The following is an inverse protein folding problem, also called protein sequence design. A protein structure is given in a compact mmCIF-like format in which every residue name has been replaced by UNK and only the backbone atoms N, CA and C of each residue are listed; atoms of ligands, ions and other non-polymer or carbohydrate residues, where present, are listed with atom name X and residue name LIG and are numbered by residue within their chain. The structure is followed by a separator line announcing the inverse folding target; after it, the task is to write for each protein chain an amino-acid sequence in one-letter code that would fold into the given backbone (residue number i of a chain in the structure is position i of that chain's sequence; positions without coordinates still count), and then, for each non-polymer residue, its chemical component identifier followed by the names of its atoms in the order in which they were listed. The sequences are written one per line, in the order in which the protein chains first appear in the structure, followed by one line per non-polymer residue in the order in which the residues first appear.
data_IF_413656522243
#
_entry.id   IF_413656522243
#
_cell.length_a   1.000
_cell.length_b   1.000
_cell.length_c   1.000
_cell.angle_alpha   90.00
_cell.angle_beta   90.00
_cell.angle_gamma   90.00
#
_symmetry.space_group_name_H-M   'P 1'
#
loop_
_entity.id
_entity.type
_entity.pdbx_description
1 polymer ?
#
# COMPACT_ATOMS: atom_id res chain seq x y z
N UNK A 1 4.95 -15.23 -18.47
CA UNK A 1 6.23 -15.28 -17.74
C UNK A 1 6.10 -13.89 -17.07
N UNK A 2 6.70 -13.65 -15.60
CA UNK A 2 6.48 -12.47 -15.24
C UNK A 2 6.99 -11.36 -16.07
N UNK A 3 7.84 -11.92 -17.03
CA UNK A 3 8.10 -10.18 -18.14
C UNK A 3 6.07 -10.12 -18.51
N UNK A 4 5.82 -10.93 -19.34
CA UNK A 4 4.80 -10.57 -19.84
C UNK A 4 3.47 -10.08 -19.17
N UNK A 5 3.28 -10.24 -18.00
CA UNK A 5 2.38 -9.75 -16.86
C UNK A 5 3.06 -8.72 -16.19
N UNK A 6 4.25 -8.44 -15.92
CA UNK A 6 4.77 -7.18 -16.06
C UNK A 6 4.69 -6.01 -16.93
N UNK A 7 4.74 -6.31 -17.84
CA UNK A 7 4.24 -5.72 -19.56
C UNK A 7 2.67 -5.19 -19.39
N UNK A 8 1.71 -5.94 -19.11
CA UNK A 8 0.36 -5.67 -18.74
C UNK A 8 0.11 -5.26 -17.28
N UNK A 9 0.87 -4.84 -16.50
CA UNK A 9 0.56 -4.13 -15.39
C UNK A 9 0.85 -2.34 -15.80
N UNK A 10 2.55 -2.77 -16.72
CA UNK A 10 2.77 -1.44 -17.13
C UNK A 10 1.47 -0.80 -18.07
N UNK A 11 1.12 -1.51 -18.97
CA UNK A 11 -0.26 -1.34 -19.98
C UNK A 11 -1.27 -0.53 -18.80
N UNK A 12 -1.84 -1.40 -17.96
CA UNK A 12 -2.95 -0.87 -17.24
C UNK A 12 -2.40 0.75 -16.51
N UNK A 13 -1.51 0.83 -16.25
CA UNK A 13 -0.80 1.99 -14.99
C UNK A 13 -0.33 2.83 -15.68
N UNK A 14 -0.29 2.63 -17.24
CA UNK A 14 0.10 4.05 -18.42
C UNK A 14 -0.78 4.29 -19.51
N UNK A 15 -1.89 3.62 -20.08
CA UNK A 15 -2.20 3.11 -21.13
C UNK A 15 -3.31 4.84 -20.48
N UNK A 16 -3.91 5.56 -21.22
CA UNK A 16 -5.19 6.49 -20.89
C UNK A 16 -6.71 5.80 -20.85
N UNK A 17 -7.25 5.76 -19.85
CA UNK A 17 -8.80 5.97 -19.52
C UNK A 17 -9.31 6.84 -20.96
N UNK A 18 -10.06 5.91 -21.60
CA UNK A 18 -10.75 6.61 -22.68
C UNK A 18 -12.03 5.72 -23.13
N UNK A 19 -12.49 5.59 -21.87
CA UNK A 19 -14.04 5.06 -21.78
C UNK A 19 -15.23 6.28 -21.82
N UNK A 20 -16.29 6.14 -21.59
CA UNK A 20 -17.42 7.22 -21.15
C UNK A 20 -17.19 7.03 -19.85
N UNK A 21 -17.77 8.32 -19.63
CA UNK A 21 -17.54 8.81 -17.72
C UNK A 21 -18.24 7.88 -17.43
N UNK A 22 -18.26 7.21 -16.58
CA UNK A 22 -19.19 6.27 -15.44
C UNK A 22 -19.39 7.33 -14.30
N UNK A 23 -20.43 6.96 -13.98
CA UNK A 23 -20.72 7.70 -12.61
C UNK A 23 -20.35 7.20 -11.83
N UNK A 24 -19.46 7.78 -11.17
CA UNK A 24 -19.12 6.83 -9.78
C UNK A 24 -17.41 5.81 -10.08
N UNK A 25 -17.06 6.40 -10.99
CA UNK A 25 -15.65 6.21 -11.43
C UNK A 25 -14.37 7.80 -11.10
N UNK A 26 -13.52 7.70 -10.62
CA UNK A 26 -12.68 8.43 -10.53
C UNK A 26 -11.07 8.35 -9.83
N UNK A 27 -10.09 9.60 -10.20
CA UNK A 27 -8.99 8.66 -9.52
C UNK A 27 -8.30 7.49 -10.30
N UNK A 28 -8.14 8.16 -11.73
CA UNK A 28 -7.47 7.38 -12.38
C UNK A 28 -5.82 7.40 -12.52
N UNK A 29 -4.84 6.52 -12.78
CA UNK A 29 -4.15 5.82 -13.20
C UNK A 29 -3.83 4.64 -14.27
N UNK A 30 -3.54 5.95 -15.64
CA UNK A 30 -4.31 5.00 -16.83
C UNK A 30 -5.55 4.29 -16.65
N UNK A 31 -5.56 3.47 -17.12
CA UNK A 31 -6.52 2.25 -16.82
C UNK A 31 -7.04 1.94 -15.53
N UNK A 32 -5.87 1.74 -14.28
CA UNK A 32 -6.81 2.12 -12.71
C UNK A 32 -7.59 3.00 -12.52
N UNK A 33 -8.42 2.66 -11.67
CA UNK A 33 -9.17 3.36 -11.08
C UNK A 33 -9.17 3.29 -9.60
N UNK A 34 -8.66 3.80 -8.85
CA UNK A 34 -8.70 3.84 -7.58
C UNK A 34 -10.16 4.08 -6.70
N UNK A 35 -10.63 4.60 -7.28
CA UNK A 35 -12.37 4.86 -7.16
C UNK A 35 -13.51 3.87 -7.01
N UNK A 36 -12.78 1.91 -7.32
CA UNK A 36 -13.14 1.29 -7.84
C UNK A 36 -12.51 0.47 -7.06
N UNK A 37 -13.21 -0.34 -6.03
CA UNK A 37 -12.51 -0.92 -4.57
C UNK A 37 -12.25 -2.17 -5.08
N UNK A 38 -12.48 -2.97 -6.07
CA UNK A 38 -12.26 -4.10 -6.56
C UNK A 38 -10.72 -4.08 -7.45
N UNK A 39 -9.96 -2.97 -7.71
CA UNK A 39 -9.22 -2.48 -8.13
C UNK A 39 -7.75 -2.17 -6.87
N UNK A 40 -8.34 -1.91 -6.18
CA UNK A 40 -7.62 -1.65 -4.86
C UNK A 40 -5.90 -2.43 -4.56
N UNK A 41 -6.22 -3.68 -4.75
CA UNK A 41 -5.07 -4.63 -5.13
C UNK A 41 -3.95 -4.66 -5.96
N UNK A 42 -4.63 -3.85 -6.99
CA UNK A 42 -3.44 -3.94 -8.08
C UNK A 42 -2.39 -3.34 -8.64
N UNK A 43 -1.93 -2.28 -7.79
CA UNK A 43 -0.81 -1.43 -7.38
C UNK A 43 0.38 -2.67 -6.80
N UNK A 44 -0.02 -3.74 -5.74
CA UNK A 44 0.92 -4.21 -5.16
C UNK A 44 1.04 -5.54 -5.99
N UNK A 45 0.67 -6.02 -7.18
CA UNK A 45 0.94 -7.09 -7.86
C UNK A 45 2.54 -6.87 -8.63
N UNK A 46 3.03 -5.97 -8.57
CA UNK A 46 4.81 -5.56 -9.02
C UNK A 46 5.28 -6.50 -7.61
N UNK A 47 4.74 -6.92 -6.10
CA UNK A 47 5.43 -7.55 -5.68
C UNK A 47 6.06 -8.72 -5.72
N UNK A 48 5.21 -9.49 -6.45
CA UNK A 48 4.93 -11.06 -7.16
C UNK A 48 6.11 -10.96 -8.09
N UNK A 49 6.08 -10.09 -8.76
CA UNK A 49 7.36 -9.81 -10.03
C UNK A 49 8.48 -9.50 -9.75
N UNK A 50 8.96 -9.11 -8.32
CA UNK A 50 10.23 -8.35 -8.20
C UNK A 50 10.34 -6.55 -8.13
N UNK A 51 9.27 -6.03 -8.25
CA UNK A 51 9.46 -4.61 -9.25
C UNK A 51 8.58 -3.96 -7.88
N UNK A 52 9.08 -4.76 -7.00
CA UNK A 52 8.20 -3.64 -5.68
C UNK A 52 8.47 -1.73 -5.49
N UNK A 53 9.60 -1.61 -5.91
CA UNK A 53 9.47 -0.31 -5.88
C UNK A 53 8.59 0.67 -7.01
N UNK A 54 8.28 -0.19 -8.04
CA UNK A 54 7.11 0.32 -8.49
C UNK A 54 5.65 0.70 -8.34
N UNK A 55 5.34 -0.63 -7.58
CA UNK A 55 4.37 -0.41 -6.12
C UNK A 55 4.64 0.80 -5.34
N UNK A 56 5.90 0.80 -4.71
CA UNK A 56 5.82 2.37 -3.92
C UNK A 56 5.38 3.18 -4.72
N UNK A 57 5.88 3.71 -5.75
CA UNK A 57 5.60 5.33 -6.68
C UNK A 57 4.20 5.18 -6.57
N UNK A 58 3.34 3.73 -6.91
CA UNK A 58 1.98 4.12 -7.08
C UNK A 58 1.21 4.61 -5.96
N UNK A 59 1.64 3.34 -4.95
CA UNK A 59 1.18 3.50 -3.63
C UNK A 59 1.69 5.46 -2.86
N UNK A 60 2.47 5.79 -2.84
CA UNK A 60 2.97 7.33 -2.84
C UNK A 60 2.27 8.26 -3.59
N UNK A 61 1.97 7.85 -5.05
CA UNK A 61 1.09 9.14 -5.82
C UNK A 61 -0.34 8.87 -5.03
N UNK A 62 -1.13 7.47 -4.99
CA UNK A 62 -2.45 7.75 -4.68
C UNK A 62 -2.59 8.20 -3.67
N UNK A 63 -1.68 7.62 -2.27
CA UNK A 63 -1.92 8.78 -0.92
C UNK A 63 -1.99 9.92 -0.68
N UNK A 64 -0.62 10.26 -1.89
CA UNK A 64 -0.43 12.00 -2.08
C UNK A 64 -1.56 13.12 -2.49
N UNK A 65 -2.28 12.31 -3.95
CA UNK A 65 -2.76 12.28 -4.98
C UNK A 65 -4.73 12.03 -4.77
N UNK A 66 -4.96 11.42 -4.70
CA UNK A 66 -6.44 10.48 -4.45
C UNK A 66 -7.17 10.53 -2.95
N UNK A 67 -6.40 11.10 -1.84
CA UNK A 67 -7.00 11.10 -0.80
C UNK A 67 -6.61 13.43 -0.22
N UNK A 68 -8.01 13.49 0.75
CA UNK A 68 -7.34 15.23 0.23
C UNK A 68 -8.37 15.17 2.02
N UNK A 69 -7.88 16.91 2.41
CA UNK A 69 -9.13 17.40 3.73
C UNK A 69 -9.26 18.65 2.82
N UNK A 70 -10.30 19.41 2.95
CA UNK A 70 -10.93 20.74 2.61
C UNK A 70 -11.73 20.71 1.66
N UNK A 71 -12.31 21.80 1.66
CA UNK A 71 -13.89 22.05 1.15
C UNK A 71 -13.63 22.08 -0.72
N UNK A 72 -12.15 21.75 -1.13
CA UNK A 72 -11.58 21.35 -2.58
C UNK A 72 -11.53 20.59 -2.99
N UNK A 73 -11.32 19.51 -1.75
CA UNK A 73 -10.34 18.14 -2.01
C UNK A 73 -11.77 16.98 -2.05
N UNK A 74 -11.99 16.29 -3.33
CA UNK A 74 -12.54 14.88 -2.43
C UNK A 74 -11.84 14.40 -1.37
N UNK A 75 -12.49 13.77 -0.35
CA UNK A 75 -11.44 13.10 1.07
C UNK A 75 -11.70 11.72 0.69
N UNK A 76 -12.46 11.35 -0.49
CA UNK A 76 -12.47 9.92 -1.32
C UNK A 76 -12.81 10.35 -2.40
N UNK A 77 -11.88 8.94 -3.49
CA UNK A 77 -12.27 8.53 -4.23
C UNK A 77 -13.35 8.19 -5.36
N UNK A 78 -14.46 8.49 -4.26
CA UNK A 78 -15.93 8.09 -4.54
C UNK A 78 -16.43 7.58 -2.73
N UNK A 79 -16.83 6.77 -2.85
CA UNK A 79 -17.93 5.95 -2.10
C UNK A 79 -16.84 5.37 -0.94
N UNK A 80 -17.31 5.39 0.48
CA UNK A 80 -16.47 4.73 0.99
C UNK A 80 -16.25 3.07 1.43
N UNK A 81 -17.66 2.65 1.21
CA UNK A 81 -18.15 1.35 0.70
C UNK A 81 -17.65 0.65 2.33
N UNK A 82 -18.19 1.37 3.39
CA UNK A 82 -18.43 0.43 4.33
C UNK A 82 -17.04 0.41 5.15
N UNK A 83 -16.01 1.57 4.79
CA UNK A 83 -14.53 2.00 5.63
C UNK A 83 -13.78 1.21 4.60
N UNK A 84 -14.16 0.70 3.64
CA UNK A 84 -12.77 0.04 2.94
C UNK A 84 -11.80 1.34 1.92
N UNK A 85 -12.55 2.02 1.78
CA UNK A 85 -11.49 3.03 1.04
C UNK A 85 -10.58 3.88 2.33
N UNK A 86 -11.43 4.18 2.88
CA UNK A 86 -10.75 4.46 4.61
C UNK A 86 -9.74 3.74 4.88
N UNK A 87 -10.07 2.29 4.89
CA UNK A 87 -9.08 1.57 5.69
C UNK A 87 -7.62 1.45 4.75
N UNK A 88 -8.45 1.69 3.32
CA UNK A 88 -6.89 1.22 2.53
C UNK A 88 -5.93 2.26 2.64
N UNK A 89 -6.59 3.29 2.87
CA UNK A 89 -5.52 4.42 3.10
C UNK A 89 -5.11 4.34 4.45
N UNK A 90 -5.73 4.07 5.76
CA UNK A 90 -5.02 3.78 7.34
C UNK A 90 -4.20 2.58 6.97
N UNK A 91 -4.20 1.58 6.38
CA UNK A 91 -3.30 0.56 6.08
C UNK A 91 -1.73 0.68 5.50
N UNK A 92 -2.40 1.98 4.43
CA UNK A 92 -0.86 2.06 3.05
C UNK A 92 -0.16 3.67 4.72
N UNK A 93 -0.91 3.91 4.75
CA UNK A 93 -0.08 5.15 5.92
C UNK A 93 0.96 4.82 7.00
N UNK A 94 0.47 3.68 7.79
CA UNK A 94 1.11 2.89 8.64
C UNK A 94 2.36 1.75 8.13
N UNK A 95 2.31 1.45 6.66
CA UNK A 95 2.96 0.92 5.94
C UNK A 95 3.25 -1.12 5.75
N UNK A 96 1.53 -0.65 5.63
CA UNK A 96 1.17 -2.59 5.47
C UNK A 96 -0.09 -2.41 4.84
N UNK A 97 -0.27 -3.67 4.20
CA UNK A 97 -1.52 -3.94 3.54
C UNK A 97 -1.79 -5.43 3.54
N UNK A 98 -2.97 -5.71 3.58
CA UNK A 98 -3.76 -7.04 3.73
C UNK A 98 -4.23 -7.74 2.33
N UNK A 99 -3.47 -8.65 1.59
CA UNK A 99 -3.14 -9.13 0.31
C UNK A 99 -4.23 -9.65 0.45
N UNK A 100 -4.26 -10.88 1.13
CA UNK A 100 -5.11 -12.07 0.96
C UNK A 100 -5.96 -11.88 2.18
N UNK A 101 -7.04 -11.86 2.39
CA UNK A 101 -7.45 -11.92 3.59
C UNK A 101 -7.53 -13.34 4.38
N UNK A 102 -7.19 -14.80 3.75
CA UNK A 102 -7.43 -15.54 4.16
C UNK A 102 -5.88 -15.84 4.96
N UNK A 103 -4.60 -14.97 4.45
CA UNK A 103 -3.43 -15.92 4.99
C UNK A 103 -3.48 -14.30 6.08
N UNK A 104 -2.72 -14.62 7.17
CA UNK A 104 -2.55 -13.62 8.29
C UNK A 104 -1.04 -13.28 8.44
N UNK A 105 -0.81 -12.37 7.04
CA UNK A 105 0.24 -11.50 6.36
C UNK A 105 -0.25 -10.65 6.09
N UNK A 106 0.93 -9.24 6.18
CA UNK A 106 0.97 -8.08 5.31
C UNK A 106 2.22 -7.68 4.46
N UNK A 107 1.66 -7.45 3.41
CA UNK A 107 3.16 -6.57 2.47
C UNK A 107 3.66 -5.76 3.08
N UNK A 108 4.94 -5.74 3.49
CA UNK A 108 5.29 -4.30 4.18
C UNK A 108 5.41 -3.46 2.70
N UNK A 109 5.29 -1.71 3.15
CA UNK A 109 5.32 -0.99 2.67
C UNK A 109 5.74 0.10 3.05
N UNK A 110 6.29 1.51 2.86
CA UNK A 110 7.07 2.63 3.40
C UNK A 110 5.70 3.41 4.12
N UNK A 111 5.80 3.33 5.24
CA UNK A 111 4.85 4.59 5.98
C UNK A 111 4.92 5.33 6.13
N UNK A 112 3.81 6.72 5.77
CA UNK A 112 3.98 8.06 6.26
C UNK A 112 4.63 8.68 7.31
N UNK A 113 4.78 7.74 8.50
CA UNK A 113 4.96 8.21 9.88
C UNK A 113 6.60 7.48 10.17
N UNK A 114 7.04 8.36 10.51
CA UNK A 114 8.91 8.02 11.66
C UNK A 114 8.13 6.21 12.49
N UNK A 115 7.17 6.77 13.33
CA UNK A 115 6.81 5.83 14.04
C UNK A 115 5.26 5.91 13.85
N UNK A 116 4.74 4.67 14.03
CA UNK A 116 3.38 3.66 14.37
C UNK A 116 3.33 3.33 15.43
N UNK A 117 2.30 3.19 16.22
CA UNK A 117 1.55 2.47 17.41
C UNK A 117 0.03 2.17 17.37
N UNK A 118 0.28 0.84 16.94
CA UNK A 118 -1.42 0.18 16.76
C UNK A 118 -2.18 -0.60 18.36
N UNK A 119 -2.90 0.03 18.51
CA UNK A 119 -3.36 -0.92 20.02
C UNK A 119 -4.29 -1.94 19.49
N UNK A 120 -4.11 -3.13 20.03
CA UNK A 120 -5.06 -4.38 19.53
C UNK A 120 -6.32 -4.47 20.35
N UNK A 121 -7.47 -4.66 20.17
CA UNK A 121 -8.62 -5.07 20.94
C UNK A 121 -7.91 -6.14 21.87
N UNK A 122 -7.12 -7.26 22.43
CA UNK A 122 -6.42 -8.58 22.71
C UNK A 122 -5.38 -7.65 23.68
N UNK A 123 -5.25 -6.30 23.95
CA UNK A 123 -3.64 -5.78 24.56
C UNK A 123 -2.43 -6.06 23.83
N UNK A 124 -2.62 -6.35 22.70
CA UNK A 124 -1.63 -5.98 22.39
C UNK A 124 -1.28 -5.39 21.14
N UNK A 125 0.48 -5.07 21.18
CA UNK A 125 0.07 -3.53 20.32
C UNK A 125 1.40 -3.82 19.44
N UNK A 126 1.50 -3.39 18.37
CA UNK A 126 1.97 -3.41 16.92
C UNK A 126 2.82 -1.63 17.18
N UNK A 127 4.37 -2.15 16.92
CA UNK A 127 5.16 -0.78 17.02
C UNK A 127 5.75 -0.91 15.50
N UNK A 128 5.55 0.09 14.63
CA UNK A 128 6.39 0.22 13.25
C UNK A 128 7.07 1.65 13.44
N UNK A 129 8.76 1.28 12.55
CA UNK A 129 9.55 2.20 12.68
C UNK A 129 9.83 2.28 11.29
N UNK A 130 9.92 3.52 10.93
CA UNK A 130 10.82 3.87 9.67
C UNK A 130 11.81 4.45 9.96
N UNK A 131 13.39 3.65 9.35
CA UNK A 131 14.68 4.43 9.59
C UNK A 131 14.78 4.70 8.17
N UNK A 132 15.69 5.73 8.00
CA UNK A 132 15.83 6.21 6.88
C UNK A 132 15.50 7.28 6.33
N UNK A 133 15.83 7.79 4.72
CA UNK A 133 15.25 8.71 4.26
C UNK A 133 14.94 8.27 2.82
N UNK A 134 13.27 8.81 2.13
CA UNK A 134 13.16 8.42 0.96
C UNK A 134 12.48 6.92 1.36
N UNK A 135 11.96 6.83 -0.25
CA UNK A 135 11.38 5.70 -0.24
C UNK A 135 11.62 3.97 -0.57
N UNK A 136 12.38 4.19 -0.85
CA UNK A 136 13.23 2.72 -1.46
C UNK A 136 13.79 1.81 -0.44
N UNK A 137 12.80 1.23 0.01
CA UNK A 137 13.40 -0.28 1.07
C UNK A 137 14.60 -0.65 0.83
N UNK A 138 15.28 -0.51 1.73
CA UNK A 138 16.64 -1.11 1.48
C UNK A 138 16.95 -2.24 2.80
N UNK A 139 15.58 -2.63 3.89
CA UNK A 139 15.57 -3.69 4.96
C UNK A 139 14.63 -3.68 5.63
N UNK A 140 13.94 -5.40 6.17
CA UNK A 140 12.83 -5.34 6.68
C UNK A 140 13.40 -5.80 7.90
N UNK A 141 13.67 -5.95 9.16
CA UNK A 141 13.61 -6.63 10.46
C UNK A 141 11.96 -6.70 11.32
N UNK A 142 11.60 -7.60 11.96
CA UNK A 142 10.81 -7.54 12.57
C UNK A 142 11.53 -9.12 14.04
N UNK A 143 10.90 -7.59 15.51
CA UNK A 143 11.32 -8.17 16.38
C UNK A 143 13.53 -8.72 16.12
N UNK A 144 14.07 -7.79 15.83
CA UNK A 144 15.49 -7.61 15.80
C UNK A 144 15.74 -8.74 14.77
N UNK A 145 15.02 -9.45 14.00
CA UNK A 145 15.28 -10.38 12.96
C UNK A 145 15.05 -10.36 11.35
N UNK A 146 15.93 -10.12 10.65
CA UNK A 146 15.75 -10.09 9.75
C UNK A 146 14.36 -10.59 8.73
N UNK A 147 13.48 -9.50 7.80
CA UNK A 147 12.37 -10.51 7.27
C UNK A 147 12.93 -10.89 6.03
N UNK A 148 12.84 -12.09 5.35
CA UNK A 148 13.21 -12.47 4.09
C UNK A 148 11.78 -12.12 3.32
N UNK A 149 12.25 -11.52 2.15
CA UNK A 149 11.23 -10.86 1.35
C UNK A 149 10.31 -9.30 1.56
N UNK A 150 8.89 -9.45 1.46
CA UNK A 150 8.23 -9.03 1.32
C UNK A 150 6.92 -8.44 2.53
N UNK A 151 7.06 -9.45 3.32
CA UNK A 151 5.87 -10.18 4.09
C UNK A 151 6.09 -10.42 5.41
N UNK A 152 5.17 -9.68 6.35
CA UNK A 152 5.41 -9.98 7.73
C UNK A 152 4.13 -10.38 8.54
N UNK A 153 4.31 -11.65 8.69
CA UNK A 153 3.27 -12.32 9.54
C UNK A 153 2.62 -11.79 11.18
N UNK A 154 1.42 -11.74 10.92
CA UNK A 154 0.62 -10.87 11.89
C UNK A 154 1.18 -11.02 13.66
N UNK A 155 1.48 -13.13 13.59
CA UNK A 155 2.44 -13.44 14.79
C UNK A 155 3.17 -12.64 15.06
N UNK A 156 4.31 -12.26 13.66
CA UNK A 156 5.13 -11.77 14.14
C UNK A 156 5.35 -10.59 14.73
N UNK A 157 4.14 -9.38 14.26
CA UNK A 157 4.11 -7.71 14.55
C UNK A 157 3.54 -8.35 16.12
N UNK A 158 3.63 -9.17 16.33
CA UNK A 158 1.96 -9.53 17.85
C UNK A 158 3.45 -9.74 18.81
N UNK A 159 4.70 -10.12 18.49
CA UNK A 159 6.45 -10.38 19.04
C UNK A 159 7.47 -9.15 19.06
N UNK A 160 6.95 -8.27 17.98
CA UNK A 160 8.25 -7.34 18.09
C UNK A 160 7.97 -6.44 17.48
N UNK A 161 9.02 -5.19 16.97
CA UNK A 161 8.87 -4.14 16.10
C UNK A 161 9.22 -4.24 14.95
N UNK A 162 8.48 -3.80 14.00
CA UNK A 162 8.90 -3.87 12.69
C UNK A 162 9.49 -2.70 12.32
N UNK A 163 10.55 -2.75 11.57
CA UNK A 163 11.40 -1.44 11.63
C UNK A 163 12.02 -1.63 9.78
N UNK A 164 11.47 -0.92 8.91
CA UNK A 164 11.07 -0.41 7.48
C UNK A 164 12.74 0.57 7.23
N UNK A 165 13.89 -0.23 6.97
CA UNK A 165 14.80 0.66 6.50
C UNK A 165 14.83 1.57 5.36
N UNK A 166 15.03 2.39 4.83
CA UNK A 166 14.59 2.98 3.43
C UNK A 166 15.99 3.89 2.90
N UNK A 167 16.32 4.17 2.05
CA UNK A 167 17.13 5.17 1.31
C UNK A 167 16.31 5.87 -0.21
N UNK A 168 17.20 7.26 -0.12
CA UNK A 168 16.43 7.90 -1.51
C UNK A 168 16.88 7.43 -2.38
N UNK A 169 17.77 6.35 -2.53
CA UNK A 169 18.14 5.60 -4.12
C UNK A 169 18.56 4.25 -3.58
#
# INVERSE_FOLDING_TARGET
SREAFGEQLDKLFSIPWKGYEVDNLSCFIGQYCHGNQPDHSFPYLYYFIGRQERSQELLDYILDRFYGMGPEGLALCGMDDAGEMSSWYVFNAIGLYTYSPADPEYIVTVPLFDKVQVALGDGNRWTIRHDGQGRKITGITCGGKPVDGWFVSHDALNKGELVITTSEK
#
